data_IF_480892704216
#
_entry.id   IF_480892704216
#
_cell.length_a   1.000
_cell.length_b   1.000
_cell.length_c   1.000
_cell.angle_alpha   90.00
_cell.angle_beta   90.00
_cell.angle_gamma   90.00
#
_symmetry.space_group_name_H-M   'P 1'
#
loop_
_entity.id
_entity.type
_entity.pdbx_description
1 polymer ?
#
# COMPACT_ATOMS: atom_id res chain seq x y z
N UNK A 1 -31.13 -46.88 47.51
CA UNK A 1 -31.20 -47.37 46.45
C UNK A 1 -32.32 -46.29 45.40
N UNK A 2 -31.92 -45.20 45.53
CA UNK A 2 -32.94 -44.27 44.61
C UNK A 2 -33.45 -44.43 43.59
N UNK A 3 -34.71 -44.88 42.87
CA UNK A 3 -35.13 -45.39 41.78
C UNK A 3 -35.61 -44.04 40.95
N UNK A 4 -34.39 -43.40 40.77
CA UNK A 4 -34.79 -42.02 39.42
C UNK A 4 -35.78 -42.36 38.73
N UNK A 5 -36.87 -41.52 38.78
CA UNK A 5 -37.72 -41.70 37.68
C UNK A 5 -37.50 -41.87 36.39
N UNK A 6 -38.13 -42.93 35.56
CA UNK A 6 -37.46 -42.99 33.80
C UNK A 6 -37.94 -41.73 33.54
N UNK A 7 -38.69 -41.11 33.53
CA UNK A 7 -39.44 -39.51 32.99
C UNK A 7 -38.19 -38.82 32.72
N UNK A 8 -37.41 -38.77 34.42
CA UNK A 8 -35.97 -37.90 34.70
C UNK A 8 -34.63 -38.32 34.01
N UNK A 9 -34.74 -39.60 33.78
CA UNK A 9 -33.56 -40.09 33.38
C UNK A 9 -33.96 -39.89 31.33
N UNK A 10 -35.05 -39.79 31.07
CA UNK A 10 -35.43 -39.47 29.52
C UNK A 10 -35.10 -37.85 29.78
N UNK A 11 -35.70 -37.90 30.46
CA UNK A 11 -35.13 -35.75 30.41
C UNK A 11 -33.80 -35.57 30.56
N UNK A 12 -33.03 -36.11 31.14
CA UNK A 12 -31.46 -35.99 31.25
C UNK A 12 -31.18 -36.66 29.88
N UNK A 13 -31.11 -37.48 29.29
CA UNK A 13 -30.80 -38.46 28.21
C UNK A 13 -31.25 -37.32 27.01
N UNK A 14 -32.40 -36.59 27.10
CA UNK A 14 -32.65 -35.88 25.85
C UNK A 14 -31.92 -34.46 26.23
N UNK A 15 -32.10 -33.56 27.24
CA UNK A 15 -31.30 -33.05 27.62
C UNK A 15 -29.36 -32.96 27.12
N UNK A 16 -28.96 -34.22 27.64
CA UNK A 16 -27.80 -34.77 26.93
C UNK A 16 -27.52 -34.61 25.54
N UNK A 17 -28.55 -35.42 24.86
CA UNK A 17 -28.72 -35.43 23.16
C UNK A 17 -29.00 -34.41 22.59
N UNK A 18 -29.60 -33.11 23.39
CA UNK A 18 -29.68 -31.75 22.79
C UNK A 18 -28.30 -30.94 22.87
N UNK A 19 -27.94 -31.26 23.64
CA UNK A 19 -26.32 -30.37 24.34
C UNK A 19 -25.74 -30.85 23.07
N UNK A 20 -25.71 -32.43 22.66
CA UNK A 20 -24.77 -33.33 21.59
C UNK A 20 -25.02 -32.72 20.46
N UNK A 21 -26.13 -32.86 20.11
CA UNK A 21 -26.36 -31.79 18.78
C UNK A 21 -26.58 -30.16 18.50
N UNK A 22 -26.00 -29.75 19.77
CA UNK A 22 -25.67 -28.71 19.79
C UNK A 22 -24.15 -28.29 19.93
N UNK A 23 -23.78 -29.05 20.69
CA UNK A 23 -21.92 -29.03 20.46
C UNK A 23 -21.60 -29.66 19.02
N UNK A 24 -22.37 -30.92 18.22
CA UNK A 24 -22.00 -31.40 17.15
C UNK A 24 -22.45 -30.18 15.88
N UNK A 25 -23.35 -29.16 16.25
CA UNK A 25 -23.64 -28.50 14.95
C UNK A 25 -22.87 -26.74 15.23
N UNK A 26 -22.30 -26.88 16.60
CA UNK A 26 -21.19 -25.84 17.04
C UNK A 26 -20.09 -26.40 16.53
N UNK A 27 -19.35 -27.83 16.66
CA UNK A 27 -18.33 -28.40 16.29
C UNK A 27 -18.54 -28.23 14.42
N UNK A 28 -19.39 -28.61 13.45
CA UNK A 28 -19.62 -28.62 12.59
C UNK A 28 -19.20 -27.13 12.21
N UNK A 29 -20.22 -26.11 12.89
CA UNK A 29 -19.60 -24.68 12.13
C UNK A 29 -18.90 -24.03 12.25
N UNK A 30 -17.99 -24.52 12.58
CA UNK A 30 -16.65 -23.98 13.22
C UNK A 30 -15.01 -24.55 13.28
N UNK A 31 -15.49 -25.74 12.16
CA UNK A 31 -14.57 -26.12 11.59
C UNK A 31 -13.96 -25.46 10.20
N UNK A 32 -14.41 -24.55 10.22
CA UNK A 32 -13.54 -23.40 9.23
C UNK A 32 -12.48 -23.26 10.17
N UNK A 33 -10.80 -23.84 9.70
CA UNK A 33 -9.70 -23.35 10.14
C UNK A 33 -9.15 -22.01 9.77
N UNK A 34 -8.74 -21.45 10.54
CA UNK A 34 -7.69 -20.08 10.11
C UNK A 34 -7.01 -20.08 8.86
N UNK A 35 -6.74 -21.21 8.73
CA UNK A 35 -6.33 -21.55 7.28
C UNK A 35 -6.95 -21.16 5.79
N UNK A 36 -8.56 -21.21 5.88
CA UNK A 36 -9.40 -21.10 4.72
C UNK A 36 -8.91 -19.36 3.70
N UNK A 37 -8.08 -18.69 4.47
CA UNK A 37 -7.41 -17.52 3.70
C UNK A 37 -6.02 -17.91 3.13
N UNK A 38 -5.84 -19.32 2.20
CA UNK A 38 -5.02 -19.15 1.16
C UNK A 38 -5.65 -18.95 0.08
N UNK A 39 -5.28 -17.79 -0.80
CA UNK A 39 -5.49 -17.54 -1.64
C UNK A 39 -4.93 -18.51 -2.83
N UNK A 40 -4.21 -19.91 -2.54
CA UNK A 40 -3.88 -20.89 -3.50
C UNK A 40 -5.12 -22.04 -3.87
N UNK A 41 -6.41 -21.79 -2.68
CA UNK A 41 -7.27 -22.77 -3.08
C UNK A 41 -8.40 -21.96 -4.25
N UNK A 42 -8.51 -20.46 -4.44
CA UNK A 42 -8.91 -19.50 -5.13
C UNK A 42 -8.37 -19.76 -6.70
N UNK A 43 -6.92 -20.09 -6.71
CA UNK A 43 -6.66 -19.71 -7.79
C UNK A 43 -6.54 -21.25 -8.30
N UNK A 44 -7.07 -20.88 -9.56
CA UNK A 44 -6.58 -22.10 -10.74
C UNK A 44 -5.31 -22.32 -10.67
N UNK A 45 -4.59 -23.51 -10.65
CA UNK A 45 -3.53 -24.15 -10.57
C UNK A 45 -2.65 -23.65 -12.06
N UNK A 46 -3.03 -23.25 -13.38
CA UNK A 46 -3.14 -22.90 -13.95
C UNK A 46 -4.23 -22.13 -14.78
N UNK A 47 -4.36 -20.51 -15.05
CA UNK A 47 -5.48 -20.35 -16.37
C UNK A 47 -4.82 -20.37 -17.32
N UNK A 48 -4.92 -20.80 -18.04
CA UNK A 48 -4.56 -21.60 -19.80
C UNK A 48 -5.26 -20.37 -20.54
N UNK A 49 -6.38 -19.75 -19.67
CA UNK A 49 -8.03 -19.48 -20.77
C UNK A 49 -8.05 -17.98 -21.15
N UNK A 50 -7.52 -17.69 -22.26
CA UNK A 50 -7.51 -16.60 -23.01
C UNK A 50 -8.79 -16.02 -23.31
N UNK A 51 -9.49 -15.50 -22.67
CA UNK A 51 -11.02 -14.83 -23.44
C UNK A 51 -10.34 -13.70 -23.74
N UNK A 52 -11.12 -13.33 -24.86
CA UNK A 52 -10.99 -11.85 -25.38
C UNK A 52 -11.84 -11.04 -24.86
N UNK A 53 -11.28 -10.20 -23.99
CA UNK A 53 -11.89 -8.60 -23.18
C UNK A 53 -12.96 -7.92 -24.45
N UNK A 54 -14.45 -7.96 -24.37
CA UNK A 54 -15.12 -7.49 -25.51
C UNK A 54 -13.97 -5.83 -25.64
N UNK A 55 -14.03 -5.38 -27.23
CA UNK A 55 -13.79 -4.78 -27.89
C UNK A 55 -13.31 -3.46 -26.93
N UNK A 56 -14.40 -2.95 -26.01
CA UNK A 56 -14.65 -1.58 -25.38
C UNK A 56 -14.37 -1.43 -23.99
N UNK A 57 -13.79 -2.52 -23.56
CA UNK A 57 -13.33 -3.11 -22.41
C UNK A 57 -12.62 -2.47 -21.82
N UNK A 58 -11.97 -1.59 -21.09
CA UNK A 58 -10.39 -1.66 -20.56
C UNK A 58 -10.16 -2.36 -19.50
N UNK A 59 -9.68 -3.54 -19.78
CA UNK A 59 -9.27 -4.33 -18.31
C UNK A 59 -8.21 -3.55 -17.38
N UNK A 60 -7.67 -2.20 -17.58
CA UNK A 60 -6.92 -1.90 -16.17
C UNK A 60 -8.37 -0.78 -15.72
N UNK A 61 -9.01 -0.87 -16.08
CA UNK A 61 -10.41 -0.13 -15.14
C UNK A 61 -10.94 -0.78 -14.69
N UNK A 62 -11.01 -2.19 -14.44
CA UNK A 62 -12.22 -3.34 -13.64
C UNK A 62 -11.34 -3.65 -12.63
N UNK A 63 -11.49 -3.95 -11.42
CA UNK A 63 -10.95 -4.42 -10.08
C UNK A 63 -10.67 -5.76 -10.07
N UNK A 64 -9.71 -5.99 -9.87
CA UNK A 64 -8.88 -7.63 -9.75
C UNK A 64 -7.95 -8.02 -8.40
N UNK A 65 -6.97 -8.82 -9.11
CA UNK A 65 -6.07 -8.91 -7.96
C UNK A 65 -4.87 -9.69 -8.78
N UNK A 66 -3.44 -9.39 -8.84
CA UNK A 66 -2.21 -9.64 -9.15
C UNK A 66 -1.77 -11.23 -8.66
N UNK A 67 -1.83 -11.90 -10.00
CA UNK A 67 -1.11 -13.48 -9.84
C UNK A 67 0.59 -12.64 -9.92
N UNK A 68 1.30 -13.25 -9.39
CA UNK A 68 2.71 -12.99 -8.73
C UNK A 68 3.50 -14.45 -9.63
N UNK A 69 3.73 -14.67 -10.78
CA UNK A 69 4.54 -15.96 -11.04
C UNK A 69 6.17 -15.84 -10.75
N UNK A 70 6.63 -16.91 -10.45
CA UNK A 70 8.37 -16.83 -9.99
C UNK A 70 8.86 -15.80 -10.75
N UNK A 71 8.71 -15.94 -12.38
CA UNK A 71 9.39 -15.03 -13.44
C UNK A 71 7.72 -13.70 -13.69
N UNK A 72 8.89 -12.45 -13.30
CA UNK A 72 7.79 -11.40 -13.36
C UNK A 72 6.93 -11.18 -14.33
N UNK A 73 7.37 -11.33 -15.63
CA UNK A 73 6.95 -11.45 -17.09
C UNK A 73 5.25 -12.53 -17.01
N UNK A 74 5.29 -13.50 -16.32
CA UNK A 74 4.34 -14.37 -16.32
C UNK A 74 3.60 -14.01 -15.12
N UNK A 75 3.84 -12.87 -14.87
CA UNK A 75 2.44 -12.39 -13.35
C UNK A 75 1.30 -11.57 -14.37
N UNK A 76 0.03 -11.89 -14.04
CA UNK A 76 -1.02 -11.63 -14.42
C UNK A 76 -2.22 -10.60 -13.51
N UNK A 77 -2.79 -9.84 -14.23
CA UNK A 77 -4.38 -9.28 -13.16
C UNK A 77 -5.08 -10.11 -14.04
N UNK A 78 -5.83 -10.12 -12.88
CA UNK A 78 -6.94 -10.97 -13.27
C UNK A 78 -8.63 -10.50 -12.61
N UNK A 79 -8.94 -10.41 -13.00
CA UNK A 79 -10.20 -9.07 -13.16
C UNK A 79 -11.13 -10.15 -11.79
N UNK A 80 -11.96 -9.51 -10.71
CA UNK A 80 -12.57 -9.90 -10.44
C UNK A 80 -14.22 -10.43 -11.00
N UNK A 81 -14.65 -11.53 -11.24
CA UNK A 81 -15.87 -12.03 -11.19
C UNK A 81 -17.00 -11.52 -10.55
N UNK A 82 -17.21 -10.05 -10.25
CA UNK A 82 -18.52 -9.76 -9.57
C UNK A 82 -19.69 -9.90 -9.65
N UNK A 83 -20.26 -10.64 -10.68
CA UNK A 83 -21.23 -10.85 -11.52
C UNK A 83 -22.17 -10.67 -10.79
N UNK A 84 -23.14 -9.41 -10.21
CA UNK A 84 -24.58 -9.46 -10.04
C UNK A 84 -25.16 -8.09 -11.18
N UNK A 85 -24.19 -8.37 -12.38
CA UNK A 85 -25.11 -7.56 -13.73
C UNK A 85 -25.59 -8.88 -14.61
N UNK A 86 -26.88 -8.80 -14.36
CA UNK A 86 -27.68 -10.08 -14.76
C UNK A 86 -27.73 -10.31 -16.40
N UNK A 87 -27.13 -9.41 -17.49
CA UNK A 87 -27.04 -9.12 -18.38
C UNK A 87 -25.93 -9.63 -19.62
N UNK A 88 -24.50 -9.70 -18.73
CA UNK A 88 -23.53 -10.95 -19.68
C UNK A 88 -23.68 -11.80 -18.97
N UNK A 89 -23.70 -12.96 -19.93
CA UNK A 89 -23.17 -14.66 -20.03
C UNK A 89 -21.65 -14.56 -19.92
N UNK A 90 -21.13 -13.51 -18.53
CA UNK A 90 -19.87 -13.71 -18.66
C UNK A 90 -19.49 -15.19 -17.97
N UNK A 91 -18.70 -16.06 -18.58
CA UNK A 91 -17.92 -17.15 -18.50
C UNK A 91 -18.00 -17.51 -17.12
N UNK A 92 -18.03 -18.73 -16.26
CA UNK A 92 -17.05 -19.08 -14.77
C UNK A 92 -15.85 -19.17 -14.60
N UNK A 93 -15.58 -18.06 -14.92
CA UNK A 93 -13.65 -18.66 -15.31
C UNK A 93 -13.31 -16.55 -15.38
N UNK A 94 -12.34 -16.91 -14.63
CA UNK A 94 -11.34 -15.21 -14.20
C UNK A 94 -11.03 -14.97 -15.59
N UNK A 95 -11.04 -13.58 -15.80
CA UNK A 95 -10.58 -13.12 -16.98
C UNK A 95 -9.02 -12.50 -16.53
N UNK A 96 -8.15 -13.22 -17.79
CA UNK A 96 -6.57 -13.11 -17.35
C UNK A 96 -5.80 -11.81 -18.61
N UNK A 97 -5.90 -10.91 -17.54
CA UNK A 97 -5.44 -9.72 -18.50
C UNK A 97 -3.53 -9.80 -18.27
N UNK A 98 -2.63 -9.65 -19.16
CA UNK A 98 -1.39 -9.60 -18.87
C UNK A 98 -1.24 -8.46 -17.96
N UNK A 99 -0.08 -8.57 -17.43
CA UNK A 99 0.19 -7.49 -16.27
C UNK A 99 0.97 -6.37 -17.33
N UNK A 100 0.92 -5.19 -16.48
CA UNK A 100 1.34 -3.89 -17.13
C UNK A 100 3.18 -4.32 -17.39
N UNK A 101 3.63 -5.10 -16.48
CA UNK A 101 5.11 -5.26 -17.13
C UNK A 101 4.79 -6.29 -18.26
N UNK A 102 4.06 -7.76 -18.06
CA UNK A 102 3.99 -8.22 -19.31
C UNK A 102 4.00 -7.46 -20.35
N UNK A 103 2.85 -6.68 -20.67
CA UNK A 103 2.72 -5.75 -21.82
C UNK A 103 3.84 -5.07 -22.25
N UNK A 104 4.17 -4.51 -21.38
CA UNK A 104 6.13 -3.85 -21.80
C UNK A 104 6.90 -4.72 -22.04
N UNK A 105 7.18 -5.71 -21.54
CA UNK A 105 8.42 -6.52 -22.26
C UNK A 105 7.56 -7.36 -23.65
N UNK A 106 6.61 -7.21 -24.32
CA UNK A 106 5.96 -8.04 -25.48
C UNK A 106 6.45 -6.91 -26.68
N UNK A 107 6.79 -5.44 -25.81
CA UNK A 107 7.30 -4.01 -26.85
C UNK A 107 5.90 -3.75 -27.15
N UNK A 108 4.54 -4.32 -27.14
CA UNK A 108 3.53 -3.81 -26.94
C UNK A 108 2.61 -2.54 -26.52
N UNK A 109 3.68 -1.18 -27.16
CA UNK A 109 3.41 -0.08 -26.49
C UNK A 109 2.19 0.42 -26.63
N UNK A 110 1.52 0.17 -27.89
CA UNK A 110 0.33 0.53 -28.45
C UNK A 110 -0.91 0.60 -27.62
N UNK A 111 -0.60 -0.77 -26.87
CA UNK A 111 -1.94 -1.51 -25.79
C UNK A 111 -1.84 -0.42 -24.69
N UNK A 112 -0.67 0.36 -24.64
CA UNK A 112 -0.33 1.16 -23.47
C UNK A 112 -0.46 3.01 -23.53
N UNK A 113 -1.37 3.74 -24.58
CA UNK A 113 -1.33 4.64 -24.58
C UNK A 113 -1.78 5.35 -24.16
N UNK A 114 -2.46 4.52 -22.86
CA UNK A 114 -3.15 5.51 -21.97
C UNK A 114 -1.99 6.23 -21.06
N UNK A 115 -0.89 5.51 -20.94
CA UNK A 115 0.48 6.10 -20.28
C UNK A 115 1.30 6.81 -21.11
N UNK A 116 0.84 7.46 -22.15
CA UNK A 116 1.40 8.09 -23.29
C UNK A 116 1.96 9.66 -22.78
N UNK A 117 2.93 10.03 -22.32
CA UNK A 117 3.35 11.92 -22.03
C UNK A 117 2.46 11.90 -20.56
N UNK A 118 2.53 10.63 -19.43
CA UNK A 118 1.90 10.56 -18.56
C UNK A 118 3.17 10.79 -17.46
N UNK A 119 2.88 11.59 -15.91
CA UNK A 119 3.74 10.89 -15.38
C UNK A 119 2.90 11.36 -13.62
N UNK A 120 3.16 9.84 -12.81
CA UNK A 120 2.86 9.73 -11.74
C UNK A 120 3.56 10.13 -10.39
N UNK A 121 3.39 10.71 -9.81
CA UNK A 121 4.00 11.33 -8.61
C UNK A 121 3.51 9.81 -7.37
N UNK A 122 4.17 8.96 -6.46
CA UNK A 122 4.43 8.20 -5.69
C UNK A 122 4.58 8.50 -3.89
N UNK A 123 3.94 9.18 -3.35
CA UNK A 123 4.32 9.80 -1.97
C UNK A 123 3.95 9.02 -0.89
N UNK A 124 5.21 8.16 -0.15
CA UNK A 124 4.98 7.34 0.98
C UNK A 124 6.55 6.83 1.21
N UNK A 125 6.46 5.84 1.78
CA UNK A 125 7.70 5.30 2.47
C UNK A 125 8.28 4.49 1.81
N UNK A 126 9.56 3.22 2.44
CA UNK A 126 10.29 2.35 2.20
C UNK A 126 9.42 1.68 0.67
N UNK A 127 8.80 1.35 1.09
CA UNK A 127 7.52 0.70 0.10
C UNK A 127 7.21 1.01 -0.72
N UNK A 128 6.91 2.37 -1.29
CA UNK A 128 6.49 2.61 -1.64
C UNK A 128 8.16 3.47 -3.19
N UNK A 129 9.00 3.68 -2.61
CA UNK A 129 9.89 3.74 -3.11
C UNK A 129 10.86 2.45 -3.55
N UNK A 130 10.57 1.16 -2.71
CA UNK A 130 10.60 -0.13 -3.55
C UNK A 130 10.19 -0.16 -5.18
N UNK A 131 8.78 0.20 -4.64
CA UNK A 131 7.81 -0.45 -5.76
C UNK A 131 8.57 1.03 -7.72
N UNK A 132 8.67 1.70 -7.04
CA UNK A 132 9.21 2.81 -7.94
C UNK A 132 10.71 2.08 -8.81
N UNK A 133 11.40 1.75 -7.74
CA UNK A 133 12.56 1.38 -7.78
C UNK A 133 12.51 -0.23 -8.38
N UNK A 134 11.90 -1.56 -8.32
CA UNK A 134 11.90 -2.46 -9.12
C UNK A 134 10.89 -2.01 -10.18
N UNK A 135 10.26 -1.40 -10.44
CA UNK A 135 9.24 -0.78 -11.78
C UNK A 135 10.45 -0.92 -12.22
N UNK A 136 11.29 0.42 -12.45
CA UNK A 136 12.08 1.01 -12.77
C UNK A 136 13.55 -0.18 -13.50
N UNK A 137 13.75 -1.09 -12.34
CA UNK A 137 14.93 -1.96 -12.61
C UNK A 137 13.96 -3.46 -13.39
N UNK A 138 12.94 -3.93 -12.67
CA UNK A 138 12.99 -5.27 -13.18
C UNK A 138 12.04 -5.51 -14.33
N UNK A 139 10.62 -4.58 -14.07
CA UNK A 139 9.57 -4.01 -14.59
C UNK A 139 10.13 -3.18 -16.18
N UNK A 140 10.60 -2.63 -16.29
CA UNK A 140 11.07 -1.80 -17.38
C UNK A 140 12.67 -2.67 -18.16
N UNK A 141 13.08 -4.14 -17.73
CA UNK A 141 14.00 -4.41 -18.02
C UNK A 141 13.64 -5.44 -19.61
N UNK A 142 14.64 -5.09 -20.38
CA UNK A 142 14.43 -5.48 -22.22
C UNK A 142 14.22 -4.22 -22.73
N UNK A 143 13.62 -3.08 -21.81
CA UNK A 143 13.26 -2.12 -23.34
C UNK A 143 14.10 -0.83 -22.99
N UNK A 144 14.06 0.37 -23.29
CA UNK A 144 15.23 1.53 -23.03
C UNK A 144 14.93 2.35 -21.77
N UNK A 145 14.01 1.87 -21.11
CA UNK A 145 13.36 2.38 -19.62
C UNK A 145 14.42 1.97 -18.28
N UNK A 146 14.61 2.97 -17.65
CA UNK A 146 15.47 2.63 -16.33
C UNK A 146 14.59 2.95 -14.99
N UNK A 147 15.57 2.98 -14.12
CA UNK A 147 15.94 3.78 -13.17
C UNK A 147 16.97 4.72 -12.32
N UNK A 148 17.02 5.85 -12.24
CA UNK A 148 17.50 6.15 -11.57
C UNK A 148 17.00 7.26 -10.21
N UNK A 149 18.00 8.10 -9.39
CA UNK A 149 17.73 8.94 -8.53
C UNK A 149 17.51 10.35 -9.12
N UNK A 150 16.56 11.46 -9.25
CA UNK A 150 16.60 12.54 -10.17
C UNK A 150 17.58 13.43 -9.34
N UNK A 151 18.26 13.80 -10.18
CA UNK A 151 19.33 14.88 -10.25
C UNK A 151 18.88 16.49 -10.39
N UNK A 152 19.11 17.17 -9.07
CA UNK A 152 18.26 18.38 -9.36
C UNK A 152 19.80 19.39 -10.25
N UNK A 153 18.94 20.11 -11.50
CA UNK A 153 20.71 20.83 -11.64
C UNK A 153 20.93 21.85 -10.71
N UNK A 154 22.10 22.18 -10.26
CA UNK A 154 22.67 22.71 -9.57
C UNK A 154 22.64 24.23 -9.77
N UNK A 155 22.02 24.90 -10.11
CA UNK A 155 21.26 26.36 -10.75
C UNK A 155 20.14 26.37 -9.69
N UNK A 156 19.10 25.33 -9.45
CA UNK A 156 17.80 25.37 -8.98
C UNK A 156 18.22 25.99 -7.57
N UNK A 157 19.10 25.38 -6.84
CA UNK A 157 18.97 25.70 -5.30
C UNK A 157 18.06 25.28 -4.49
N UNK A 158 17.88 23.75 -5.09
CA UNK A 158 16.60 23.05 -4.62
C UNK A 158 17.31 22.09 -3.83
N UNK A 159 16.95 21.83 -2.48
CA UNK A 159 17.73 21.12 -1.56
C UNK A 159 17.87 19.54 -1.81
N UNK A 160 18.39 18.81 -1.31
CA UNK A 160 18.14 17.07 -1.90
C UNK A 160 19.03 16.61 -0.17
N UNK A 161 17.96 15.35 -0.25
CA UNK A 161 18.04 14.63 0.70
C UNK A 161 19.69 14.37 0.88
N UNK A 162 20.16 14.14 2.20
CA UNK A 162 21.63 13.07 2.32
C UNK A 162 21.49 11.89 2.01
N UNK A 163 20.36 11.36 2.58
CA UNK A 163 20.19 10.07 2.47
C UNK A 163 19.65 9.23 1.17
N UNK A 164 20.39 8.72 1.23
CA UNK A 164 20.37 7.65 -0.50
C UNK A 164 18.96 7.44 -0.41
N UNK A 165 18.41 6.62 0.64
CA UNK A 165 17.42 6.23 0.45
C UNK A 165 15.79 6.64 0.72
N UNK A 166 16.35 8.28 0.92
CA UNK A 166 14.98 9.30 0.74
C UNK A 166 15.49 10.51 -0.58
N UNK A 167 16.31 10.46 -1.53
CA UNK A 167 16.68 10.68 -2.69
C UNK A 167 15.38 10.15 -3.73
N UNK A 168 14.84 11.77 -4.36
CA UNK A 168 13.55 10.85 -5.31
C UNK A 168 14.04 10.08 -6.35
N UNK A 169 13.45 8.95 -6.30
CA UNK A 169 13.73 7.43 -6.84
C UNK A 169 13.10 8.26 -8.46
N UNK A 170 13.27 7.60 -9.68
CA UNK A 170 12.30 7.87 -10.93
C UNK A 170 12.64 6.33 -12.27
N UNK A 171 11.39 6.08 -12.32
CA UNK A 171 11.56 5.04 -13.37
C UNK A 171 11.14 5.98 -15.05
N UNK A 172 11.15 5.82 -15.95
CA UNK A 172 11.43 6.18 -16.68
C UNK A 172 11.14 5.32 -17.99
N UNK A 173 10.42 5.45 -18.96
CA UNK A 173 10.40 4.77 -20.09
C UNK A 173 9.96 5.50 -21.10
N UNK A 174 11.02 5.80 -21.99
CA UNK A 174 10.64 6.70 -23.13
C UNK A 174 9.94 6.49 -24.21
N UNK A 175 9.91 4.93 -24.60
CA UNK A 175 8.78 4.76 -25.82
C UNK A 175 7.62 5.16 -25.62
N UNK A 176 7.21 5.21 -24.45
CA UNK A 176 6.36 5.75 -24.00
C UNK A 176 5.92 7.95 -23.63
N UNK A 177 7.48 7.45 -23.16
CA UNK A 177 7.41 9.09 -22.41
C UNK A 177 6.60 9.21 -21.32
N UNK A 178 7.00 8.32 -20.35
CA UNK A 178 6.09 7.84 -19.34
C UNK A 178 7.17 7.65 -17.99
N UNK A 179 6.95 8.42 -17.39
CA UNK A 179 7.56 8.62 -15.57
C UNK A 179 6.88 8.53 -14.67
N UNK A 180 7.42 7.41 -13.54
CA UNK A 180 7.03 7.09 -11.99
C UNK A 180 8.13 8.03 -11.01
N UNK A 181 7.53 8.73 -10.21
CA UNK A 181 8.62 9.27 -9.32
C UNK A 181 8.05 9.08 -7.70
N UNK A 182 9.46 9.08 -7.23
CA UNK A 182 9.26 8.37 -5.47
C UNK A 182 9.33 9.84 -4.89
N UNK A 183 7.77 10.17 -4.51
CA UNK A 183 8.78 11.15 -2.83
C UNK A 183 8.43 10.64 -1.54
N UNK A 184 9.77 10.76 -1.27
CA UNK A 184 9.89 9.99 0.20
C UNK A 184 9.41 10.56 1.71
N UNK A 185 8.45 10.27 2.09
CA UNK A 185 7.89 10.51 3.34
C UNK A 185 7.51 9.04 4.71
N UNK A 186 9.01 9.41 5.66
CA UNK A 186 8.26 8.03 7.10
C UNK A 186 7.05 8.60 7.57
N UNK A 187 6.10 9.51 7.94
CA UNK A 187 4.57 9.15 7.74
C UNK A 187 4.12 10.37 8.07
N UNK A 188 2.98 10.93 8.52
CA UNK A 188 2.44 12.27 8.54
C UNK A 188 3.00 12.12 10.45
N UNK A 189 2.97 11.61 11.44
CA UNK A 189 2.85 11.48 12.61
C UNK A 189 3.54 12.56 13.27
N UNK A 190 5.00 12.78 12.87
CA UNK A 190 5.87 13.54 13.09
C UNK A 190 5.46 15.42 13.08
N UNK A 191 5.53 16.13 13.66
CA UNK A 191 5.43 17.66 14.17
C UNK A 191 6.59 18.50 14.51
N UNK A 192 7.54 18.03 14.90
CA UNK A 192 8.40 18.31 15.48
C UNK A 192 9.56 17.47 15.50
N UNK A 193 10.88 17.53 15.31
CA UNK A 193 12.10 17.06 15.31
C UNK A 193 11.97 16.15 16.51
N UNK A 194 12.41 14.78 16.56
CA UNK A 194 12.22 13.80 17.41
C UNK A 194 13.12 13.41 17.40
N UNK A 195 14.52 13.18 18.87
CA UNK A 195 15.41 12.28 18.01
C UNK A 195 15.67 10.83 18.09
N UNK A 196 14.20 9.94 18.99
CA UNK A 196 13.85 8.83 18.70
C UNK A 196 13.04 8.09 18.05
N UNK A 197 12.44 8.60 16.80
CA UNK A 197 11.84 8.21 15.82
C UNK A 197 12.39 7.51 14.73
N UNK A 198 13.66 7.68 13.69
CA UNK A 198 14.34 7.23 12.80
C UNK A 198 16.24 7.97 13.01
N UNK A 199 16.90 7.21 13.47
CA UNK A 199 18.48 7.96 12.99
C UNK A 199 18.88 8.27 11.94
N UNK A 200 18.51 7.48 10.77
CA UNK A 200 19.05 7.80 9.44
C UNK A 200 17.61 8.64 8.78
N UNK A 201 17.05 9.43 9.04
CA UNK A 201 15.86 10.11 8.86
C UNK A 201 16.58 11.94 8.21
N UNK A 202 16.29 12.27 6.96
CA UNK A 202 16.78 13.57 7.00
C UNK A 202 15.68 15.23 7.47
N UNK A 203 16.66 15.94 7.73
CA UNK A 203 15.90 17.18 8.44
C UNK A 203 15.57 17.68 7.22
N UNK A 204 14.57 18.57 7.14
CA UNK A 204 13.27 18.72 8.91
C UNK A 204 12.64 17.17 8.40
N UNK A 205 11.97 16.89 9.73
CA UNK A 205 11.39 15.20 9.65
C UNK A 205 9.94 15.76 9.54
N UNK A 206 9.20 16.42 10.03
CA UNK A 206 7.70 16.79 9.39
C UNK A 206 7.52 16.98 8.05
N UNK A 207 6.25 16.27 7.57
CA UNK A 207 5.99 16.29 6.43
C UNK A 207 5.94 17.71 5.07
N UNK A 208 5.26 18.75 6.34
CA UNK A 208 4.59 20.23 6.02
C UNK A 208 6.33 20.69 5.31
N UNK A 209 7.43 20.50 6.33
CA UNK A 209 9.13 20.88 5.93
C UNK A 209 9.01 20.42 4.63
N UNK A 210 9.20 19.05 4.71
CA UNK A 210 9.72 17.84 4.05
C UNK A 210 9.26 18.38 2.64
N UNK A 211 7.70 18.57 2.49
CA UNK A 211 7.43 18.65 1.46
C UNK A 211 7.86 20.14 0.72
N UNK A 212 7.75 21.10 1.20
CA UNK A 212 8.48 22.25 1.08
C UNK A 212 9.72 22.43 0.75
N UNK A 213 10.42 21.57 1.01
CA UNK A 213 12.15 22.05 1.04
C UNK A 213 12.95 21.01 -0.16
N UNK A 214 11.98 19.69 -0.11
CA UNK A 214 12.56 18.79 -1.53
C UNK A 214 11.62 18.68 -2.82
N UNK A 215 10.36 18.84 -2.28
CA UNK A 215 9.53 18.31 -3.68
C UNK A 215 8.20 19.31 -3.87
N UNK A 216 8.07 19.89 -3.38
CA UNK A 216 6.44 21.50 -3.89
C UNK A 216 8.24 21.95 -5.06
N UNK A 217 9.32 22.77 -4.41
CA UNK A 217 10.10 23.51 -5.09
C UNK A 217 10.06 23.13 -6.88
N UNK A 218 10.37 21.26 -6.92
CA UNK A 218 10.22 21.35 -8.59
C UNK A 218 9.58 21.29 -9.34
N UNK A 219 8.18 21.06 -8.68
CA UNK A 219 6.95 21.32 -9.35
C UNK A 219 7.10 22.92 -9.67
N UNK A 220 7.15 24.25 -8.91
CA UNK A 220 7.27 25.22 -9.25
C UNK A 220 8.04 25.46 -10.18
N UNK A 221 9.25 25.09 -9.96
CA UNK A 221 10.34 25.12 -11.01
C UNK A 221 10.10 24.58 -12.32
N UNK A 222 9.00 24.01 -12.32
CA UNK A 222 9.00 23.05 -13.89
C UNK A 222 10.21 21.96 -14.03
N UNK A 223 10.67 21.39 -13.37
CA UNK A 223 12.21 20.64 -13.29
C UNK A 223 11.45 19.37 -13.55
N UNK A 224 10.39 18.74 -12.79
CA UNK A 224 9.81 17.74 -13.07
C UNK A 224 8.55 17.94 -13.94
N UNK A 225 7.78 16.65 -14.88
CA UNK A 225 6.79 17.29 -14.95
C UNK A 225 5.53 17.50 -14.24
N UNK A 226 4.16 18.06 -14.75
CA UNK A 226 3.07 17.96 -14.36
C UNK A 226 2.54 16.65 -13.82
N UNK A 227 1.91 16.16 -12.85
CA UNK A 227 1.54 14.78 -12.56
C UNK A 227 0.26 14.87 -12.95
N UNK A 228 0.02 13.71 -13.64
CA UNK A 228 -1.51 13.46 -14.06
C UNK A 228 -2.21 12.18 -12.75
N UNK A 229 -1.23 11.69 -12.40
CA UNK A 229 -1.72 11.14 -11.52
C UNK A 229 -0.83 10.93 -9.89
N UNK A 230 -1.07 10.63 -8.71
CA UNK A 230 -0.18 11.33 -7.18
C UNK A 230 -1.06 9.69 -6.67
N UNK A 231 -0.19 8.95 -6.44
CA UNK A 231 -0.66 7.92 -5.75
C UNK A 231 0.08 7.86 -3.96
N UNK A 232 -0.41 8.32 -2.75
CA UNK A 232 -0.14 8.68 -1.37
C UNK A 232 -0.72 7.40 -0.51
N UNK A 233 0.56 6.81 0.39
CA UNK A 233 0.38 6.04 1.07
C UNK A 233 0.91 6.56 2.65
N UNK A 234 0.39 6.45 4.18
CA UNK A 234 0.65 6.49 4.99
C UNK A 234 0.13 5.65 5.77
N UNK A 235 0.91 5.17 7.09
CA UNK A 235 0.90 4.53 8.21
C UNK A 235 1.47 3.46 8.71
N UNK A 236 2.33 2.61 8.23
CA UNK A 236 3.72 2.06 8.65
C UNK A 236 4.59 3.17 9.74
N UNK A 237 5.22 4.20 9.25
CA UNK A 237 5.97 4.61 10.23
C UNK A 237 5.05 5.32 11.44
N UNK A 238 3.64 5.73 10.74
CA UNK A 238 2.95 6.17 11.92
C UNK A 238 2.00 5.77 12.95
N UNK A 239 2.08 4.75 12.72
CA UNK A 239 2.09 3.34 13.74
C UNK A 239 3.51 2.98 14.63
N UNK A 240 4.79 3.12 14.28
CA UNK A 240 5.81 3.35 14.69
C UNK A 240 5.72 4.39 16.05
N UNK A 241 5.97 5.47 14.70
CA UNK A 241 5.51 6.93 15.91
C UNK A 241 4.38 6.72 17.13
N UNK A 242 3.47 6.75 16.91
CA UNK A 242 2.42 6.22 17.97
C UNK A 242 2.43 5.26 19.19
N UNK A 243 3.21 4.04 18.68
CA UNK A 243 3.90 3.52 19.34
C UNK A 243 5.23 3.73 20.38
N UNK A 244 6.54 4.48 19.85
CA UNK A 244 7.29 4.60 19.93
C UNK A 244 6.47 6.23 21.09
N UNK A 245 5.87 6.92 20.63
CA UNK A 245 5.09 7.84 21.22
C UNK A 245 4.86 7.44 22.90
N UNK A 246 3.68 6.45 22.70
CA UNK A 246 3.08 5.77 23.83
C UNK A 246 3.91 5.60 25.03
N UNK A 247 5.28 5.07 24.39
CA UNK A 247 5.91 4.29 25.57
C UNK A 247 6.85 5.48 26.11
N UNK A 248 6.99 6.64 24.99
CA UNK A 248 8.09 7.78 25.79
C UNK A 248 7.03 8.02 26.74
N UNK A 249 5.78 8.12 26.75
CA UNK A 249 4.80 8.70 28.13
C UNK A 249 4.93 7.91 29.05
N UNK A 250 5.36 6.44 29.02
CA UNK A 250 5.22 5.59 30.09
C UNK A 250 6.46 4.78 31.19
N UNK A 251 7.52 6.04 30.16
CA UNK A 251 8.70 5.47 30.99
C UNK A 251 9.11 4.13 30.72
N UNK A 252 8.86 3.21 29.92
CA UNK A 252 9.15 1.18 30.31
C UNK A 252 10.67 1.24 30.23
N UNK A 253 10.77 0.55 30.48
CA UNK A 253 12.52 0.09 31.17
C UNK A 253 13.15 -0.41 30.26
N UNK A 254 12.46 -1.29 29.15
CA UNK A 254 12.98 -1.61 27.67
C UNK A 254 13.57 -1.01 26.42
N UNK A 255 13.11 0.60 26.75
CA UNK A 255 13.31 1.05 25.44
C UNK A 255 14.46 2.07 24.84
N UNK A 256 15.15 0.98 24.74
CA UNK A 256 16.18 2.13 23.85
C UNK A 256 16.42 2.82 22.67
N UNK A 257 16.97 4.12 22.76
CA UNK A 257 16.67 4.89 21.41
C UNK A 257 17.08 3.81 19.84
N UNK A 258 16.42 4.65 19.06
CA UNK A 258 16.81 3.87 17.72
C UNK A 258 18.10 3.75 17.81
N UNK A 259 19.05 5.03 17.45
CA UNK A 259 20.27 5.23 17.47
C UNK A 259 20.99 3.93 17.75
N UNK A 260 20.78 3.47 18.99
CA UNK A 260 21.09 1.99 19.69
C UNK A 260 20.58 0.38 18.93
N UNK A 261 19.25 0.74 18.39
CA UNK A 261 19.15 -0.10 17.37
C UNK A 261 20.04 -0.72 16.43
N UNK A 262 21.09 -1.74 15.75
CA UNK A 262 21.37 -2.07 14.47
C UNK A 262 20.89 -1.79 13.49
N UNK A 263 21.45 -0.99 12.59
CA UNK A 263 20.82 -1.28 10.99
C UNK A 263 20.14 -2.00 10.10
N UNK A 264 19.96 -3.26 10.73
CA UNK A 264 19.37 -4.54 10.01
C UNK A 264 18.21 -4.55 10.72
N UNK A 265 17.57 -3.88 12.24
CA UNK A 265 16.37 -4.33 12.61
C UNK A 265 16.56 -5.35 13.06
N UNK A 266 17.42 -6.37 13.37
CA UNK A 266 17.42 -8.38 13.74
C UNK A 266 17.22 -8.03 15.31
N UNK A 267 17.25 -6.69 16.19
CA UNK A 267 17.08 -6.40 17.63
C UNK A 267 15.61 -6.15 17.45
N UNK A 268 14.16 -6.22 16.89
CA UNK A 268 12.97 -5.99 16.53
C UNK A 268 12.76 -5.31 18.30
N UNK A 269 12.65 -4.19 18.50
CA UNK A 269 12.11 -3.79 19.72
C UNK A 269 10.96 -4.16 19.68
N UNK A 270 10.00 -4.74 20.87
CA UNK A 270 8.90 -4.80 20.92
C UNK A 270 7.77 -3.96 21.18
N UNK A 271 7.92 -3.27 20.16
CA UNK A 271 7.11 -1.90 20.53
C UNK A 271 5.65 -2.39 19.97
N UNK A 272 4.76 -3.59 20.42
CA UNK A 272 3.84 -4.11 20.21
C UNK A 272 3.47 -4.07 21.75
N UNK A 273 2.92 -3.85 22.61
CA UNK A 273 2.17 -3.90 23.95
C UNK A 273 0.83 -4.78 23.40
N UNK A 274 0.73 -5.13 22.13
CA UNK A 274 -0.66 -6.21 21.46
C UNK A 274 -1.76 -5.12 21.64
N UNK A 275 -2.31 -3.89 22.30
CA UNK A 275 -3.09 -2.74 22.27
C UNK A 275 -3.27 -2.12 21.58
N UNK A 276 -5.04 -2.54 21.23
CA UNK A 276 -5.27 -1.57 20.37
C UNK A 276 -4.97 0.13 20.02
N UNK A 277 -5.23 0.74 18.61
CA UNK A 277 -4.91 2.44 18.78
C UNK A 277 -6.11 2.84 19.77
N UNK A 278 -5.49 3.71 20.49
CA UNK A 278 -6.81 4.59 21.06
C UNK A 278 -7.21 5.63 20.23
N UNK A 279 -8.42 6.28 20.59
CA UNK A 279 -9.25 7.13 19.72
C UNK A 279 -8.63 8.42 19.67
N UNK A 280 -7.76 8.82 20.54
CA UNK A 280 -6.89 10.19 20.79
C UNK A 280 -5.66 9.76 19.49
N UNK A 281 -5.31 8.37 20.50
CA UNK A 281 -4.12 8.35 18.39
C UNK A 281 -4.80 8.46 17.66
N UNK A 282 -5.45 7.33 17.08
CA UNK A 282 -6.83 7.78 15.75
C UNK A 282 -7.05 9.19 15.58
N UNK A 283 -7.65 9.92 16.42
CA UNK A 283 -7.85 11.52 16.44
C UNK A 283 -6.57 12.25 15.88
N UNK A 284 -5.50 11.92 16.52
CA UNK A 284 -4.01 12.80 16.37
C UNK A 284 -3.65 12.01 14.73
N UNK A 285 -3.81 10.79 13.97
CA UNK A 285 -3.49 10.71 13.18
C UNK A 285 -4.60 11.18 11.78
N UNK A 286 -6.18 11.31 12.36
CA UNK A 286 -6.63 11.96 11.17
C UNK A 286 -6.42 13.68 10.88
N UNK A 287 -5.75 14.30 12.31
CA UNK A 287 -5.61 15.65 12.20
C UNK A 287 -4.23 15.59 11.27
N UNK A 288 -3.42 14.80 11.23
CA UNK A 288 -2.39 15.15 10.32
C UNK A 288 -2.74 14.60 9.17
N UNK A 289 -3.63 13.66 8.89
CA UNK A 289 -4.20 12.97 7.42
C UNK A 289 -4.33 14.32 6.37
N UNK A 290 -5.60 15.10 7.41
CA UNK A 290 -6.16 15.91 6.39
C UNK A 290 -5.28 17.25 6.51
N UNK A 291 -4.24 17.69 7.50
CA UNK A 291 -3.22 18.68 7.27
C UNK A 291 -2.21 18.46 6.14
N UNK A 292 -1.98 16.78 5.34
CA UNK A 292 -1.79 16.68 4.42
C UNK A 292 -1.87 16.89 3.34
N UNK A 293 -3.16 16.05 3.00
CA UNK A 293 -4.15 16.13 2.10
C UNK A 293 -4.59 18.21 1.49
N UNK A 294 -4.75 18.94 2.93
CA UNK A 294 -5.04 20.35 2.57
C UNK A 294 -4.05 20.78 1.78
N UNK A 295 -2.71 20.79 2.15
CA UNK A 295 -1.49 21.04 2.28
C UNK A 295 -1.29 20.75 0.44
N UNK A 296 -1.00 19.49 0.46
CA UNK A 296 -0.96 18.81 -1.34
C UNK A 296 -1.71 19.49 -2.16
N UNK A 297 -3.33 19.38 -1.76
CA UNK A 297 -4.41 20.19 -2.95
C UNK A 297 -3.66 21.34 -2.70
N UNK A 298 -4.09 22.12 -1.96
CA UNK A 298 -3.77 23.56 -2.13
C UNK A 298 -2.53 24.19 -2.96
N UNK A 299 -1.43 23.49 -2.63
CA UNK A 299 -0.19 23.13 -3.31
C UNK A 299 -0.28 23.07 -4.80
N UNK A 300 -1.04 22.41 -4.94
CA UNK A 300 -1.49 21.78 -6.38
C UNK A 300 -2.05 22.58 -7.42
N UNK A 301 -3.30 23.60 -6.65
CA UNK A 301 -3.93 24.31 -7.07
C UNK A 301 -3.32 25.84 -7.15
N UNK A 302 -2.53 26.21 -6.06
CA UNK A 302 -1.53 27.40 -6.25
C UNK A 302 -0.73 27.06 -7.17
N UNK A 303 0.41 25.87 -7.46
CA UNK A 303 1.32 25.78 -9.13
C UNK A 303 0.05 25.46 -10.40
N UNK A 304 -0.54 25.02 -10.32
CA UNK A 304 -1.65 24.52 -11.62
C UNK A 304 -2.63 25.10 -11.99
N UNK A 305 -3.61 25.97 -10.63
CA UNK A 305 -4.77 26.31 -11.47
C UNK A 305 -5.29 27.18 -12.22
N UNK A 306 -6.22 27.46 -12.81
CA UNK A 306 -6.78 28.13 -13.93
C UNK A 306 -6.30 28.65 -14.50
N UNK A 307 -5.09 28.71 -15.47
CA UNK A 307 -4.63 29.64 -16.30
C UNK A 307 -5.97 29.71 -17.55
N UNK A 308 -6.08 31.30 -17.91
CA UNK A 308 -7.30 31.75 -18.40
C UNK A 308 -7.47 30.62 -20.03
N UNK A 309 -6.49 29.86 -20.85
CA UNK A 309 -6.22 29.77 -21.73
C UNK A 309 -6.25 28.12 -21.48
N UNK A 310 -7.33 27.11 -22.16
CA UNK A 310 -7.38 25.88 -21.85
C UNK A 310 -6.11 24.69 -23.05
N UNK A 311 -5.89 24.58 -22.56
CA UNK A 311 -4.57 23.10 -23.51
C UNK A 311 -4.65 21.78 -22.38
N UNK A 312 -3.97 20.74 -23.40
CA UNK A 312 -4.24 19.75 -22.75
C UNK A 312 -3.07 19.55 -21.34
N UNK A 313 -2.89 20.78 -20.67
CA UNK A 313 -2.19 20.94 -19.02
C UNK A 313 -3.11 21.55 -18.40
N UNK A 314 -4.27 21.21 -18.66
CA UNK A 314 -5.67 21.68 -17.67
C UNK A 314 -6.38 20.21 -17.02
N UNK A 315 -5.94 19.02 -17.33
CA UNK A 315 -6.08 18.15 -16.90
C UNK A 315 -6.30 18.00 -15.19
N UNK A 316 -6.96 17.57 -14.71
CA UNK A 316 -6.62 17.48 -13.16
C UNK A 316 -5.81 16.38 -12.62
N UNK A 317 -5.43 16.82 -11.64
CA UNK A 317 -4.60 15.80 -11.03
C UNK A 317 -5.29 14.87 -10.14
N UNK A 318 -5.29 14.10 -10.32
CA UNK A 318 -6.19 12.61 -9.59
C UNK A 318 -5.24 12.44 -9.04
N UNK A 319 -5.68 12.66 -7.42
CA UNK A 319 -5.02 12.07 -6.23
C UNK A 319 -5.78 10.54 -5.83
N UNK A 320 -5.02 9.31 -5.30
CA UNK A 320 -5.03 8.81 -4.99
C UNK A 320 -4.52 7.92 -3.93
N UNK A 321 -5.32 7.26 -2.77
CA UNK A 321 -4.77 6.79 -1.99
C UNK A 321 -4.78 5.12 -1.79
N UNK A 322 -3.41 4.74 -1.76
CA UNK A 322 -3.09 3.08 -1.61
C UNK A 322 -2.89 2.89 -0.11
N UNK A 323 -3.76 1.55 0.18
CA UNK A 323 -3.93 0.80 1.06
C UNK A 323 -2.95 0.10 1.76
N UNK A 324 -2.19 0.09 3.04
CA UNK A 324 -1.52 -0.58 3.50
C UNK A 324 -1.62 -2.29 3.56
N UNK A 325 -0.66 -2.30 3.56
CA UNK A 325 -0.45 -3.98 3.66
C UNK A 325 -0.42 -4.58 4.47
N UNK A 326 -0.81 -6.37 4.91
CA UNK A 326 -0.73 -7.12 6.25
C UNK A 326 0.43 -7.97 6.61
N UNK A 327 1.35 -7.81 5.31
CA UNK A 327 2.69 -8.97 5.15
C UNK A 327 3.81 -8.52 6.64
N UNK A 328 3.27 -7.12 6.75
CA UNK A 328 4.84 -7.08 7.99
C UNK A 328 3.64 -6.83 9.27
N UNK A 329 2.68 -7.78 9.62
CA UNK A 329 1.87 -7.76 10.61
C UNK A 329 2.34 -8.32 11.92
N UNK A 330 3.20 -8.10 12.90
CA UNK A 330 2.86 -9.06 14.18
C UNK A 330 2.46 -8.31 15.74
N UNK A 331 2.13 -9.12 16.11
CA UNK A 331 1.47 -8.82 17.58
C UNK A 331 2.81 -8.09 18.35
N UNK A 332 3.77 -8.46 17.86
CA UNK A 332 4.95 -7.98 18.31
C UNK A 332 5.72 -6.72 18.06
N UNK A 333 4.89 -6.27 17.04
CA UNK A 333 5.61 -5.12 16.45
C UNK A 333 4.87 -4.10 16.13
N UNK A 334 4.73 -2.52 15.76
CA UNK A 334 4.27 -1.50 16.08
C UNK A 334 3.29 -1.93 14.95
N UNK A 335 3.08 -2.73 13.87
CA UNK A 335 2.52 -3.01 12.83
C UNK A 335 1.16 -4.02 12.98
N UNK A 336 0.80 -4.04 14.36
CA UNK A 336 -0.03 -5.56 14.48
C UNK A 336 -1.29 -5.47 13.73
N UNK A 337 -1.93 -6.45 13.29
CA UNK A 337 -2.99 -6.08 12.12
C UNK A 337 -4.97 -5.53 12.61
N UNK A 338 -4.49 -5.37 13.69
CA UNK A 338 -5.51 -4.71 14.23
C UNK A 338 -5.06 -2.86 13.98
N UNK A 339 -4.24 -2.94 14.37
CA UNK A 339 -3.99 -1.34 14.70
C UNK A 339 -4.03 -0.58 12.56
N UNK A 340 -3.21 -1.68 12.13
CA UNK A 340 -3.15 -1.47 10.40
C UNK A 340 -4.81 -1.24 10.28
N UNK A 341 -5.87 -2.16 10.71
CA UNK A 341 -6.66 -2.07 10.13
C UNK A 341 -7.80 -0.68 10.96
N UNK A 342 -7.02 -0.83 11.72
CA UNK A 342 -8.13 0.81 13.13
C UNK A 342 -7.88 1.65 11.96
N UNK A 343 -6.06 1.69 11.62
CA UNK A 343 -5.65 3.41 11.20
C UNK A 343 -6.14 3.24 9.99
N UNK A 344 -6.52 2.30 8.92
CA UNK A 344 -6.96 2.42 7.21
C UNK A 344 -8.27 2.52 7.52
N UNK A 345 -9.03 2.06 8.77
CA UNK A 345 -10.91 2.47 8.79
C UNK A 345 -10.52 3.89 9.11
N UNK A 346 -9.66 4.62 10.00
CA UNK A 346 -9.38 6.04 10.44
C UNK A 346 -9.19 6.99 9.20
N UNK A 347 -8.24 6.50 8.12
CA UNK A 347 -7.52 6.96 6.74
C UNK A 347 -9.08 7.47 6.24
N UNK A 348 -10.01 5.80 6.04
CA UNK A 348 -11.05 6.00 5.05
C UNK A 348 -11.65 7.04 5.14
N UNK A 349 -12.19 7.24 6.13
CA UNK A 349 -13.32 8.28 7.09
C UNK A 349 -12.78 9.87 6.82
N UNK A 350 -11.49 10.03 6.44
CA UNK A 350 -10.92 11.00 6.22
C UNK A 350 -10.79 11.41 4.54
N UNK A 351 -10.39 10.61 4.07
CA UNK A 351 -10.19 10.21 2.26
C UNK A 351 -11.49 10.82 1.79
N UNK A 352 -12.60 10.23 2.29
CA UNK A 352 -14.11 10.45 2.16
C UNK A 352 -14.75 11.80 2.64
N UNK A 353 -13.85 12.39 3.09
CA UNK A 353 -14.49 13.96 3.05
C UNK A 353 -13.73 15.10 1.98
N UNK A 354 -12.40 14.24 1.51
CA UNK A 354 -11.63 14.85 0.50
C UNK A 354 -12.03 14.46 -0.80
N UNK A 355 -13.17 13.40 -1.23
CA UNK A 355 -13.22 12.63 -2.10
C UNK A 355 -12.53 11.64 -2.87
N UNK A 356 -11.02 10.71 -2.40
CA UNK A 356 -10.28 10.91 -2.64
C UNK A 356 -10.01 9.32 -2.83
N UNK A 357 -10.23 8.20 -3.73
CA UNK A 357 -10.37 7.11 -4.25
C UNK A 357 -9.21 6.42 -3.83
N UNK A 358 -9.51 5.08 -3.29
CA UNK A 358 -8.47 4.06 -2.83
C UNK A 358 -8.38 2.48 -3.57
N UNK A 359 -7.45 2.41 -3.79
CA UNK A 359 -6.51 1.37 -4.57
C UNK A 359 -6.09 0.47 -3.00
N UNK A 360 -7.02 -0.59 -3.51
CA UNK A 360 -6.96 -2.00 -2.41
C UNK A 360 -5.90 -2.68 -2.28
N UNK A 361 -4.94 -1.78 -2.20
CA UNK A 361 -3.64 -2.61 -2.37
C UNK A 361 -3.40 -3.67 -1.33
N UNK A 362 -3.64 -3.37 -0.13
CA UNK A 362 -3.73 -4.29 1.22
C UNK A 362 -4.47 -5.81 0.58
N UNK A 363 -5.36 -5.65 -0.18
CA UNK A 363 -6.04 -6.55 0.47
C UNK A 363 -5.63 -7.41 -1.28
N UNK A 364 -4.66 -7.03 -2.25
CA UNK A 364 -4.05 -8.04 -3.35
C UNK A 364 -2.81 -8.39 -3.07
N UNK A 365 -2.43 -7.71 -1.56
CA UNK A 365 -1.00 -8.28 -1.10
C UNK A 365 -1.24 -9.54 -0.14
N UNK A 366 -2.59 -9.64 0.25
CA UNK A 366 -2.77 -11.08 1.48
C UNK A 366 -1.62 -12.52 0.40
N UNK A 367 -0.97 -13.04 1.64
CA UNK A 367 -0.18 -14.13 1.11
C UNK A 367 0.66 -13.68 0.26
N UNK A 368 1.28 -12.94 -0.08
CA UNK A 368 2.53 -12.56 -0.98
C UNK A 368 3.65 -12.10 0.46
N UNK A 369 3.40 -12.40 1.52
CA UNK A 369 4.12 -11.82 2.55
C UNK A 369 5.59 -13.06 2.99
N UNK A 370 5.70 -14.42 1.98
CA UNK A 370 7.03 -14.48 1.94
C UNK A 370 7.86 -14.83 0.63
N UNK A 371 7.24 -13.85 -0.19
CA UNK A 371 7.63 -13.64 -1.63
C UNK A 371 8.32 -11.84 -1.80
N UNK A 372 7.91 -11.29 -0.76
CA UNK A 372 8.40 -9.84 -0.48
C UNK A 372 9.40 -9.64 0.56
N UNK A 373 9.83 -11.17 1.20
CA UNK A 373 11.47 -10.84 2.12
C UNK A 373 12.17 -10.74 0.67
N UNK A 374 13.15 -9.34 0.81
CA UNK A 374 14.02 -9.02 -0.41
C UNK A 374 15.06 -10.09 -0.07
N UNK A 375 15.86 -10.87 -0.88
CA UNK A 375 16.99 -11.19 -0.89
C UNK A 375 18.30 -10.01 -0.88
N UNK A 376 18.74 -9.84 -0.07
CA UNK A 376 19.35 -8.98 0.58
C UNK A 376 20.15 -7.78 -0.80
N UNK A 377 20.16 -7.15 -1.09
CA UNK A 377 20.87 -6.01 -1.93
C UNK A 377 21.93 -6.00 -1.64
N UNK A 378 22.85 -7.10 -1.81
CA UNK A 378 24.29 -6.16 -1.48
C UNK A 378 25.14 -7.63 -2.53
N UNK A 379 25.46 -6.65 -3.42
CA UNK A 379 26.43 -6.72 -4.18
C UNK A 379 26.77 -8.28 -5.11
N UNK A 380 26.24 -8.40 -6.37
CA UNK A 380 27.21 -9.08 -7.26
C UNK A 380 28.27 -7.69 -7.84
N UNK A 381 29.29 -7.46 -7.60
CA UNK A 381 30.35 -7.67 -8.29
C UNK A 381 30.64 -8.63 -9.23
#
# INVERSE_FOLDING_TARGET
>A
MSRTNPVIRFLQALALLLCLVYVLRRSASDSKSPSDWHVSSWLAQNPTNRFKLPPDCDPYAELGHLYTADELHDSRYIIYNDHKQPALDAPDQDWVVPSLTATIHEHKFLELDFLRNRSVIMIGDSIDRNLVTHFGRRGLAGTKGHHKFFEIPDQAHIATSKFESHKIGMAYLPELNFTVYNWFLMGLGVKKEVPFFHAREDLPQDFESKMETFYLPLLRANLIAKPDLIVFNTGFWDLEYLARSRTARYNLPDVQPRANEGPTGLKIINLGDGNPLSLTELAYHRVRLRSFLKTLIDSLKSIYGPSQNSNYLDRPIEIMYRSMQLGNASITNAFAAERIHQLEESNRLVLKEFNIKIIEWGKMTIGLDSQLDDPSIFEAH
#
